data_IF_799522481979
#
_entry.id   IF_799522481979
#
_cell.length_a   1.000
_cell.length_b   1.000
_cell.length_c   1.000
_cell.angle_alpha   90.00
_cell.angle_beta   90.00
_cell.angle_gamma   90.00
#
_symmetry.space_group_name_H-M   'P 1'
#
loop_
_entity.id
_entity.type
_entity.pdbx_description
1 polymer ?
#
# COMPACT_ATOMS: atom_id res chain seq x y z
N UNK A 1 18.18 -36.55 -5.65
CA UNK A 1 18.85 -34.97 -5.85
C UNK A 1 19.65 -34.28 -7.22
N UNK A 2 19.58 -35.55 -8.37
CA UNK A 2 20.52 -34.99 -9.30
C UNK A 2 19.24 -34.39 -10.36
N UNK A 3 17.84 -34.22 -10.00
CA UNK A 3 16.44 -34.10 -10.95
C UNK A 3 16.36 -32.27 -10.73
N UNK A 4 16.43 -31.58 -9.47
CA UNK A 4 16.47 -30.45 -9.13
C UNK A 4 17.44 -29.44 -9.94
N UNK A 5 18.50 -29.81 -10.06
CA UNK A 5 19.75 -28.57 -10.96
C UNK A 5 19.12 -28.72 -12.40
N UNK A 6 18.79 -30.01 -13.36
CA UNK A 6 18.09 -29.97 -14.49
C UNK A 6 16.74 -29.05 -14.82
N UNK A 7 16.11 -29.14 -13.55
CA UNK A 7 14.93 -28.07 -13.37
C UNK A 7 15.32 -26.78 -13.66
N UNK A 8 16.03 -26.57 -12.37
CA UNK A 8 16.35 -24.89 -12.61
C UNK A 8 17.15 -24.49 -13.65
N UNK A 9 18.25 -25.17 -14.57
CA UNK A 9 19.08 -24.70 -15.98
C UNK A 9 17.94 -24.79 -16.99
N UNK A 10 16.48 -25.33 -17.18
CA UNK A 10 15.88 -25.37 -17.88
C UNK A 10 15.21 -24.28 -17.50
N UNK A 11 14.94 -23.64 -16.70
CA UNK A 11 13.79 -22.61 -15.95
C UNK A 11 15.13 -21.36 -15.99
N UNK A 12 16.39 -21.44 -16.13
CA UNK A 12 17.33 -20.24 -16.18
C UNK A 12 17.30 -20.38 -18.14
N UNK A 13 17.60 -20.84 -18.61
CA UNK A 13 17.57 -21.12 -20.29
C UNK A 13 16.47 -20.37 -21.21
N UNK A 14 14.75 -20.53 -20.28
CA UNK A 14 14.09 -20.65 -20.64
C UNK A 14 14.38 -18.53 -20.65
N UNK A 15 14.77 -17.89 -19.43
CA UNK A 15 14.99 -16.79 -19.23
C UNK A 15 15.92 -16.31 -20.37
N UNK A 16 16.62 -16.78 -20.43
CA UNK A 16 17.74 -16.32 -21.58
C UNK A 16 16.99 -16.25 -22.85
N UNK A 17 16.21 -17.04 -23.54
CA UNK A 17 15.40 -17.23 -24.96
C UNK A 17 14.71 -15.70 -24.91
N UNK A 18 14.59 -15.34 -23.93
CA UNK A 18 13.23 -14.05 -24.42
C UNK A 18 13.91 -12.81 -24.34
N UNK A 19 15.11 -12.77 -24.84
CA UNK A 19 16.01 -11.27 -25.19
C UNK A 19 15.17 -10.55 -25.95
N UNK A 20 14.02 -9.96 -25.93
CA UNK A 20 13.19 -9.09 -26.70
C UNK A 20 12.47 -8.44 -25.52
N UNK A 21 12.15 -9.04 -24.35
CA UNK A 21 11.15 -8.05 -22.98
C UNK A 21 11.99 -6.71 -22.54
N UNK A 22 11.14 -5.63 -23.21
CA UNK A 22 11.21 -4.35 -23.09
C UNK A 22 12.31 -4.50 -21.47
N UNK A 23 13.79 -3.39 -21.63
CA UNK A 23 14.38 -3.46 -20.40
C UNK A 23 13.76 -2.24 -19.95
N UNK A 24 12.71 -2.36 -18.76
CA UNK A 24 12.06 -1.02 -18.07
C UNK A 24 13.27 -0.47 -17.30
N UNK A 25 13.30 0.95 -17.32
CA UNK A 25 14.58 1.67 -16.55
C UNK A 25 13.32 2.43 -15.63
N UNK A 26 13.93 2.55 -14.32
CA UNK A 26 13.13 3.75 -13.42
C UNK A 26 14.40 4.70 -13.40
N UNK A 27 14.46 5.81 -13.23
CA UNK A 27 15.31 7.16 -12.47
C UNK A 27 14.55 8.02 -12.24
N UNK A 28 15.24 8.89 -10.29
CA UNK A 28 14.75 9.96 -10.18
C UNK A 28 14.09 10.88 -11.05
N UNK A 29 13.07 11.59 -10.52
CA UNK A 29 12.50 12.52 -11.38
C UNK A 29 13.08 13.88 -10.30
N UNK A 30 13.70 14.55 -10.53
CA UNK A 30 14.55 15.72 -9.98
C UNK A 30 14.74 16.85 -11.05
N UNK A 31 15.37 18.10 -10.86
CA UNK A 31 15.07 19.28 -11.66
C UNK A 31 15.71 18.66 -12.94
N UNK A 32 17.05 18.15 -13.03
CA UNK A 32 17.43 17.63 -14.27
C UNK A 32 17.06 17.31 -14.86
N UNK A 33 16.53 15.91 -14.41
CA UNK A 33 15.76 14.55 -15.39
C UNK A 33 14.16 15.19 -15.73
N UNK A 34 13.75 15.93 -15.04
CA UNK A 34 12.35 16.99 -15.20
C UNK A 34 12.57 17.50 -16.33
N UNK A 35 14.48 18.27 -16.45
CA UNK A 35 14.19 19.40 -17.62
C UNK A 35 14.50 18.33 -19.08
N UNK A 36 15.29 17.41 -18.74
CA UNK A 36 16.04 16.15 -19.93
C UNK A 36 14.57 15.83 -20.85
N UNK A 37 13.43 15.54 -19.88
CA UNK A 37 12.36 14.76 -20.32
C UNK A 37 11.04 15.40 -20.59
N UNK A 38 11.34 17.19 -20.68
CA UNK A 38 10.41 18.19 -20.56
C UNK A 38 9.14 18.03 -19.13
N UNK A 39 9.61 18.00 -18.39
CA UNK A 39 8.76 17.37 -17.61
C UNK A 39 7.92 18.68 -16.63
N UNK A 40 9.43 19.72 -16.34
CA UNK A 40 9.25 20.90 -15.82
C UNK A 40 7.50 21.53 -15.18
N UNK A 41 6.96 22.09 -16.17
CA UNK A 41 5.56 22.78 -16.35
C UNK A 41 4.55 21.38 -15.49
N UNK A 42 4.83 20.36 -15.81
CA UNK A 42 3.90 19.39 -15.21
C UNK A 42 4.10 18.64 -13.78
N UNK A 43 4.77 18.94 -12.90
CA UNK A 43 5.21 18.13 -12.01
C UNK A 43 6.16 19.34 -11.03
N UNK A 44 5.41 18.47 -9.98
CA UNK A 44 6.31 20.26 -8.47
C UNK A 44 7.65 19.24 -8.15
N UNK A 45 8.17 20.11 -7.46
CA UNK A 45 9.76 19.44 -8.24
C UNK A 45 9.82 20.79 -6.60
N UNK A 46 10.78 19.91 -5.30
CA UNK A 46 11.19 20.29 -4.55
C UNK A 46 11.55 19.70 -2.73
N UNK A 47 12.20 19.74 -2.26
CA UNK A 47 12.37 18.92 -0.49
C UNK A 47 11.12 18.06 -0.55
N UNK A 48 10.42 18.45 -0.73
CA UNK A 48 9.14 18.31 0.00
C UNK A 48 8.19 16.51 -0.83
N UNK A 49 9.06 16.65 -2.05
CA UNK A 49 8.57 15.92 -3.35
C UNK A 49 9.52 14.38 -3.54
N UNK A 50 8.75 13.17 -3.69
CA UNK A 50 9.45 12.08 -4.15
C UNK A 50 8.90 12.14 -5.72
N UNK A 51 9.65 11.85 -6.91
CA UNK A 51 9.04 11.67 -8.24
C UNK A 51 10.13 10.17 -8.98
N UNK A 52 9.39 9.48 -9.65
CA UNK A 52 9.87 8.93 -10.47
C UNK A 52 9.60 8.70 -11.89
N UNK A 53 10.45 8.50 -13.07
CA UNK A 53 10.16 8.63 -14.42
C UNK A 53 10.66 6.76 -14.27
N UNK A 54 9.08 6.43 -15.27
CA UNK A 54 9.63 5.11 -16.05
C UNK A 54 9.45 4.91 -17.55
N UNK A 55 10.70 4.26 -17.77
CA UNK A 55 11.00 4.43 -19.29
C UNK A 55 11.53 2.87 -20.08
N UNK A 56 10.90 2.85 -21.01
CA UNK A 56 11.11 1.83 -21.65
C UNK A 56 12.13 2.40 -22.94
N UNK A 57 13.04 1.89 -22.51
CA UNK A 57 14.54 2.88 -23.14
C UNK A 57 15.18 3.92 -23.19
N UNK A 58 15.22 4.86 -23.75
CA UNK A 58 15.24 6.05 -23.88
C UNK A 58 13.47 7.02 -23.81
N UNK A 59 12.86 6.42 -23.96
CA UNK A 59 11.05 6.66 -24.06
C UNK A 59 10.18 6.68 -22.98
N UNK A 60 9.06 8.08 -22.03
CA UNK A 60 8.68 7.92 -21.48
C UNK A 60 8.04 7.29 -21.65
N UNK A 61 7.69 5.95 -20.42
CA UNK A 61 6.49 5.49 -20.39
C UNK A 61 5.61 6.24 -19.63
N UNK A 62 5.94 6.87 -18.58
CA UNK A 62 5.53 7.76 -17.46
C UNK A 62 5.76 8.12 -16.23
N UNK A 63 5.35 8.61 -15.45
CA UNK A 63 6.02 9.39 -14.17
C UNK A 63 4.98 9.74 -13.17
N UNK A 64 5.81 9.58 -12.03
CA UNK A 64 4.76 9.33 -10.71
C UNK A 64 5.70 10.41 -9.68
N UNK A 65 4.78 11.25 -9.32
CA UNK A 65 5.39 12.38 -8.31
C UNK A 65 4.31 12.03 -6.85
N UNK A 66 5.15 12.54 -5.94
CA UNK A 66 4.55 12.27 -4.13
C UNK A 66 5.12 13.13 -3.47
N UNK A 67 4.29 13.60 -2.63
CA UNK A 67 4.71 14.58 -1.49
C UNK A 67 4.82 13.31 -0.24
N UNK A 68 5.97 13.97 0.29
CA UNK A 68 6.58 12.85 1.41
C UNK A 68 5.97 13.09 2.85
N UNK A 69 5.29 13.85 2.96
CA UNK A 69 4.73 14.59 4.94
C UNK A 69 3.09 13.76 4.37
N UNK A 70 2.62 14.02 3.18
CA UNK A 70 0.76 13.85 3.38
C UNK A 70 0.67 12.19 2.21
N UNK A 71 1.94 12.09 1.81
CA UNK A 71 2.08 10.48 1.09
C UNK A 71 1.17 10.46 0.29
N UNK A 72 0.44 11.57 -0.58
CA UNK A 72 -0.71 11.53 -1.75
C UNK A 72 0.56 11.74 -2.91
N UNK A 73 0.21 11.31 -4.23
CA UNK A 73 0.39 11.18 -5.14
C UNK A 73 -0.26 12.19 -6.07
N UNK A 74 0.37 13.21 -6.25
CA UNK A 74 -0.11 14.66 -6.48
C UNK A 74 0.45 14.68 -8.21
N UNK A 75 0.89 13.60 -8.81
CA UNK A 75 1.03 13.40 -10.23
C UNK A 75 1.30 11.72 -10.75
N UNK A 76 0.50 11.13 -11.17
CA UNK A 76 0.61 9.91 -11.73
C UNK A 76 0.07 10.11 -13.71
N UNK A 77 1.11 9.64 -14.14
CA UNK A 77 0.35 10.04 -15.74
C UNK A 77 1.30 9.36 -16.17
N UNK A 78 0.82 8.25 -17.34
CA UNK A 78 0.74 7.75 -18.16
C UNK A 78 1.03 8.33 -19.55
N UNK A 79 2.48 7.88 -20.23
CA UNK A 79 2.38 8.65 -21.82
C UNK A 79 1.19 7.92 -23.19
N UNK A 80 0.58 8.70 -23.83
CA UNK A 80 -0.63 8.46 -23.92
C UNK A 80 -0.22 7.17 -25.81
N UNK A 81 1.48 6.95 -25.69
CA UNK A 81 1.79 5.89 -26.52
C UNK A 81 1.69 4.60 -25.85
N UNK A 82 1.31 4.94 -24.58
CA UNK A 82 1.65 3.71 -23.24
C UNK A 82 0.52 3.58 -22.88
N UNK A 83 -0.68 3.92 -23.31
CA UNK A 83 -1.68 4.42 -22.55
C UNK A 83 -2.34 2.80 -22.58
N UNK A 84 -2.16 2.14 -21.36
CA UNK A 84 -3.03 0.73 -21.04
C UNK A 84 -2.95 0.69 -19.50
N UNK A 85 -3.29 -0.20 -19.21
CA UNK A 85 -4.12 -0.32 -17.69
C UNK A 85 -2.76 -1.23 -17.22
N UNK A 86 -2.12 -2.24 -17.27
CA UNK A 86 -0.55 -2.34 -16.71
C UNK A 86 0.37 -1.75 -16.78
N UNK A 87 0.95 -0.73 -17.43
CA UNK A 87 1.63 0.37 -17.40
C UNK A 87 0.80 1.71 -16.16
N UNK A 88 -0.38 1.85 -16.05
CA UNK A 88 -1.00 2.47 -14.73
C UNK A 88 -0.78 1.10 -13.47
N UNK A 89 -0.74 0.18 -13.76
CA UNK A 89 -0.21 -0.59 -12.54
C UNK A 89 0.63 -0.99 -11.87
N UNK A 90 1.51 -0.84 -13.05
CA UNK A 90 3.19 -0.64 -12.90
C UNK A 90 3.66 0.53 -12.53
N UNK A 91 3.36 1.85 -12.35
CA UNK A 91 3.21 2.97 -12.11
C UNK A 91 2.80 3.60 -10.60
N UNK A 92 1.71 3.23 -10.32
CA UNK A 92 0.47 2.88 -9.42
C UNK A 92 1.81 2.04 -8.40
N UNK A 93 2.11 1.16 -8.37
CA UNK A 93 3.13 0.08 -8.04
C UNK A 93 4.31 0.46 -7.69
N UNK A 94 4.60 1.28 -8.35
CA UNK A 94 6.16 2.30 -8.05
C UNK A 94 6.09 3.55 -6.91
N UNK A 95 5.18 3.83 -7.11
CA UNK A 95 5.03 4.99 -6.52
C UNK A 95 4.28 4.52 -5.29
N UNK A 96 3.47 3.73 -4.86
CA UNK A 96 3.59 2.91 -3.16
C UNK A 96 4.61 2.47 -2.48
N UNK A 97 5.35 1.73 -3.93
CA UNK A 97 6.71 0.70 -2.97
C UNK A 97 7.78 1.70 -2.65
N UNK A 98 7.85 2.38 -3.54
CA UNK A 98 9.36 3.01 -4.06
C UNK A 98 9.25 4.57 -3.54
N UNK A 99 7.86 5.34 -3.15
CA UNK A 99 8.30 6.33 -2.86
C UNK A 99 6.91 6.69 -1.78
N UNK A 100 6.51 5.78 -1.43
CA UNK A 100 5.79 5.94 -0.15
C UNK A 100 4.50 6.27 -0.03
N UNK A 101 3.65 6.21 -1.42
CA UNK A 101 2.24 6.87 -1.66
C UNK A 101 1.09 5.70 -0.50
N UNK A 102 0.28 6.47 -0.43
CA UNK A 102 -0.56 5.72 0.58
C UNK A 102 -2.19 6.57 0.03
N UNK A 103 -2.23 7.78 -0.72
CA UNK A 103 -3.37 8.03 -1.06
C UNK A 103 -3.62 8.24 -2.59
N UNK A 104 -4.47 8.64 -3.02
CA UNK A 104 -4.76 9.10 -4.57
C UNK A 104 -5.69 9.99 -4.97
N UNK A 105 -5.42 11.00 -5.42
CA UNK A 105 -6.79 11.67 -5.88
C UNK A 105 -7.32 11.48 -7.07
N UNK A 106 -8.20 10.80 -7.29
CA UNK A 106 -9.33 10.49 -8.88
C UNK A 106 -10.11 11.16 -8.95
N UNK A 107 -10.21 11.50 -10.26
CA UNK A 107 -11.82 12.20 -10.78
C UNK A 107 -12.98 10.95 -11.01
N UNK A 108 -13.94 11.49 -10.46
CA UNK A 108 -15.13 10.90 -10.43
C UNK A 108 -15.25 10.69 -11.90
N UNK A 109 -15.22 11.07 -12.86
CA UNK A 109 -15.57 11.02 -14.30
C UNK A 109 -14.99 10.19 -14.96
N UNK A 110 -13.29 9.04 -14.65
CA UNK A 110 -12.60 8.35 -14.64
C UNK A 110 -12.44 7.32 -14.10
N UNK A 111 -13.74 5.97 -14.07
CA UNK A 111 -14.44 5.15 -14.23
C UNK A 111 -12.87 4.18 -13.89
N UNK A 112 -12.55 4.06 -15.47
CA UNK A 112 -11.18 2.81 -15.63
C UNK A 112 -10.07 3.38 -14.72
N UNK A 113 -9.78 4.50 -14.44
CA UNK A 113 -8.39 4.58 -13.29
C UNK A 113 -8.77 4.56 -11.98
N UNK A 114 -10.23 4.80 -11.58
CA UNK A 114 -10.86 4.48 -10.12
C UNK A 114 -10.78 2.84 -10.26
N UNK A 115 -11.06 1.98 -10.97
CA UNK A 115 -11.09 0.16 -11.21
C UNK A 115 -9.51 0.08 -11.21
N UNK A 116 -8.78 0.49 -11.62
CA UNK A 116 -7.12 0.08 -11.82
C UNK A 116 -6.47 0.55 -10.67
N UNK A 117 -7.11 1.74 -9.15
CA UNK A 117 -6.55 1.75 -8.83
C UNK A 117 -6.97 1.00 -7.38
N UNK A 118 -8.38 0.59 -7.52
CA UNK A 118 -9.10 -0.84 -6.72
C UNK A 118 -8.65 -1.87 -6.49
N UNK A 119 -7.65 -2.25 -8.24
CA UNK A 119 -7.03 -3.57 -8.09
C UNK A 119 -5.89 -3.31 -7.34
N UNK A 120 -5.01 -2.35 -7.86
CA UNK A 120 -3.88 -2.21 -7.11
C UNK A 120 -4.04 -1.71 -5.53
N UNK A 121 -5.43 -1.90 -5.21
CA UNK A 121 -5.62 -2.11 -3.09
C UNK A 121 -5.62 -0.62 -3.01
N UNK A 122 -6.21 0.44 -4.07
CA UNK A 122 -6.82 1.28 -3.03
C UNK A 122 -8.66 0.95 -2.54
N UNK A 123 -8.93 2.25 -2.25
CA UNK A 123 -10.36 2.09 -2.30
C UNK A 123 -10.67 3.77 -1.77
N UNK A 124 -12.09 3.76 -2.08
CA UNK A 124 -12.81 5.39 -2.11
C UNK A 124 -12.86 5.69 -0.25
N UNK A 125 -12.06 6.49 0.43
CA UNK A 125 -12.74 6.59 1.56
C UNK A 125 -13.41 8.08 1.88
N UNK A 126 -13.20 8.91 1.02
CA UNK A 126 -13.60 10.14 1.28
C UNK A 126 -14.09 10.84 -0.82
N UNK A 127 -15.31 11.71 -0.58
CA UNK A 127 -15.46 12.18 -1.75
C UNK A 127 -15.93 13.26 -1.61
N UNK A 128 -15.37 14.34 -2.00
CA UNK A 128 -14.71 15.82 -2.15
C UNK A 128 -15.40 16.40 -3.73
N UNK A 129 -15.90 17.06 -4.07
CA UNK A 129 -17.06 17.88 -5.67
C UNK A 129 -16.67 16.84 -6.18
N UNK A 130 -15.79 16.61 -7.43
CA UNK A 130 -15.62 16.27 -9.13
C UNK A 130 -15.02 14.78 -8.10
N UNK A 131 -14.34 14.92 -7.27
CA UNK A 131 -13.21 14.01 -6.84
C UNK A 131 -12.89 12.96 -5.95
N UNK A 132 -12.30 11.44 -6.34
CA UNK A 132 -12.81 10.38 -5.11
C UNK A 132 -11.64 10.78 -4.59
N UNK A 133 -10.88 10.33 -3.22
CA UNK A 133 -9.81 10.27 -2.91
C UNK A 133 -9.78 9.05 -1.99
N UNK A 134 -8.69 7.95 -2.72
CA UNK A 134 -8.55 6.75 -2.61
C UNK A 134 -7.64 6.55 -1.61
N UNK A 135 -7.60 5.67 -0.71
CA UNK A 135 -6.49 5.28 -0.01
C UNK A 135 -6.13 3.65 -0.11
N UNK A 136 -4.93 3.46 -0.08
CA UNK A 136 -4.46 2.40 -0.24
C UNK A 136 -4.94 1.54 1.04
N UNK A 137 -5.77 0.52 0.61
CA UNK A 137 -6.14 -0.75 2.00
C UNK A 137 -4.92 -1.00 2.35
N UNK A 138 -4.52 -1.04 3.81
CA UNK A 138 -3.55 -1.66 4.05
C UNK A 138 -4.36 -3.42 4.25
N UNK A 139 -4.94 -3.63 3.70
CA UNK A 139 -4.75 -5.05 3.21
C UNK A 139 -4.10 -6.44 2.78
N UNK A 140 -3.00 -7.08 3.31
CA UNK A 140 -2.11 -7.73 3.19
C UNK A 140 -2.44 -8.86 2.71
N UNK A 141 -4.20 -8.85 1.47
CA UNK A 141 -4.39 -10.27 1.60
C UNK A 141 -3.60 -11.58 1.52
N UNK A 142 -2.43 -11.59 1.28
CA UNK A 142 -1.58 -12.95 1.01
C UNK A 142 -1.12 -13.33 2.68
N UNK A 143 -1.16 -12.07 3.70
CA UNK A 143 -0.56 -11.86 5.23
C UNK A 143 -1.39 -11.95 6.35
N UNK A 144 -2.48 -11.62 5.79
CA UNK A 144 -3.90 -11.27 6.59
C UNK A 144 -3.74 -12.85 7.53
N UNK A 145 -3.29 -12.77 8.88
CA UNK A 145 -3.69 -13.61 9.90
C UNK A 145 -5.28 -13.66 10.68
N UNK A 146 -5.94 -14.38 11.11
CA UNK A 146 -7.28 -14.17 11.97
C UNK A 146 -6.71 -15.45 13.62
N UNK A 147 -6.87 -14.62 14.82
CA UNK A 147 -6.92 -15.57 15.61
C UNK A 147 -8.59 -14.92 16.26
N UNK A 148 -9.51 -16.18 16.54
CA UNK A 148 -10.72 -16.79 16.73
C UNK A 148 -10.80 -17.71 17.76
N UNK A 149 -11.65 -17.39 18.15
CA UNK A 149 -12.38 -18.42 19.24
C UNK A 149 -13.74 -18.57 19.52
N UNK A 150 -14.51 -18.97 20.73
CA UNK A 150 -15.88 -18.69 21.03
C UNK A 150 -16.13 -16.82 21.66
N UNK A 151 -15.42 -16.71 21.75
CA UNK A 151 -15.07 -14.70 22.08
C UNK A 151 -15.27 -13.93 21.46
N UNK A 152 -14.83 -13.91 19.96
CA UNK A 152 -14.57 -13.59 18.94
C UNK A 152 -13.69 -13.49 18.22
N UNK A 153 -13.26 -12.56 17.62
CA UNK A 153 -11.72 -12.53 16.50
C UNK A 153 -10.54 -11.69 16.18
N UNK A 154 -9.70 -11.35 16.38
CA UNK A 154 -9.14 -10.52 15.69
C UNK A 154 -8.28 -10.73 14.40
N UNK A 155 -8.40 -9.54 13.86
CA UNK A 155 -7.70 -10.17 12.42
C UNK A 155 -6.35 -8.75 12.55
N UNK A 156 -5.20 -9.59 11.68
CA UNK A 156 -4.17 -8.33 11.57
C UNK A 156 -3.39 -9.64 10.59
N UNK A 157 -2.19 -8.41 9.94
CA UNK A 157 -1.21 -8.61 9.21
C UNK A 157 0.24 -8.04 9.49
N UNK A 158 1.05 -8.76 9.08
CA UNK A 158 2.77 -8.19 9.12
C UNK A 158 3.17 -8.41 7.60
N UNK A 159 3.30 -7.41 6.69
CA UNK A 159 4.19 -7.83 5.55
C UNK A 159 5.25 -7.15 5.60
N UNK A 160 5.98 -7.64 5.18
CA UNK A 160 7.73 -7.30 4.92
C UNK A 160 7.87 -6.66 3.79
N UNK A 161 7.49 -7.23 2.96
CA UNK A 161 7.77 -6.10 1.65
C UNK A 161 7.35 -5.30 1.45
N UNK A 162 6.25 -4.55 2.85
CA UNK A 162 5.69 -3.26 2.76
C UNK A 162 6.29 -2.80 3.92
N UNK A 163 6.96 -3.26 4.92
CA UNK A 163 7.05 -2.85 6.40
C UNK A 163 6.40 -2.27 7.07
N UNK A 164 5.16 -2.79 7.13
CA UNK A 164 4.18 -2.89 8.05
C UNK A 164 3.64 -4.00 8.29
N UNK A 165 3.05 -3.48 10.02
CA UNK A 165 2.33 -4.43 10.43
C UNK A 165 1.01 -3.49 10.87
N UNK A 166 -0.93 -4.30 11.11
CA UNK A 166 -1.37 -3.55 11.22
C UNK A 166 -2.04 -4.93 11.94
N UNK A 167 -3.32 -3.71 12.84
CA UNK A 167 -4.49 -4.86 13.31
C UNK A 167 -5.79 -4.40 12.86
N UNK A 168 -6.54 -4.72 11.53
CA UNK A 168 -7.64 -3.75 11.09
C UNK A 168 -8.90 -4.59 11.84
N UNK A 169 -9.34 -5.60 12.63
CA UNK A 169 -10.50 -6.06 12.81
C UNK A 169 -10.22 -6.63 14.28
N UNK A 170 -10.77 -6.16 15.45
CA UNK A 170 -10.96 -6.55 16.81
C UNK A 170 -12.72 -6.85 16.66
N UNK A 171 -13.22 -8.36 17.58
CA UNK A 171 -14.27 -8.06 17.43
C UNK A 171 -14.46 -9.15 18.76
N UNK A 172 -15.04 -8.85 19.77
CA UNK A 172 -15.48 -9.76 20.79
C UNK A 172 -17.14 -9.53 21.06
N UNK A 173 -17.72 -11.04 20.81
CA UNK A 173 -18.78 -11.16 21.23
C UNK A 173 -20.00 -10.46 22.42
N UNK A 174 -20.93 -10.18 22.19
CA UNK A 174 -21.75 -9.51 23.18
C UNK A 174 -21.60 -9.61 24.40
N UNK A 175 -21.54 -11.11 24.78
CA UNK A 175 -22.32 -11.63 26.30
C UNK A 175 -20.56 -11.84 26.74
N UNK A 176 -19.32 -11.67 26.13
CA UNK A 176 -17.89 -11.62 26.63
C UNK A 176 -17.51 -10.34 26.60
N UNK A 177 -18.21 -9.30 26.30
CA UNK A 177 -17.57 -8.05 26.18
C UNK A 177 -17.26 -7.75 28.20
N UNK A 178 -16.11 -6.89 28.07
CA UNK A 178 -15.64 -6.00 29.54
C UNK A 178 -15.17 -7.37 30.34
N UNK A 179 -14.59 -8.41 29.80
CA UNK A 179 -14.07 -9.78 30.63
C UNK A 179 -12.67 -9.74 29.85
N UNK A 180 -11.85 -9.01 29.40
CA UNK A 180 -10.84 -8.82 29.37
C UNK A 180 -10.25 -9.69 27.78
N UNK A 181 -11.18 -9.93 27.28
CA UNK A 181 -10.89 -10.90 25.47
C UNK A 181 -10.31 -9.98 25.15
N UNK A 182 -10.56 -8.98 24.27
CA UNK A 182 -9.95 -7.74 23.88
C UNK A 182 -8.66 -7.50 24.07
N UNK A 183 -8.44 -7.77 25.51
CA UNK A 183 -6.78 -7.17 25.93
C UNK A 183 -5.87 -8.97 25.19
N UNK A 184 -6.88 -9.85 25.69
CA UNK A 184 -6.01 -11.07 24.95
C UNK A 184 -5.94 -11.24 23.78
N UNK A 185 -6.64 -10.97 22.87
CA UNK A 185 -7.25 -10.78 21.40
C UNK A 185 -5.58 -10.09 21.13
N UNK A 186 -5.77 -8.49 21.33
CA UNK A 186 -4.61 -7.82 20.75
C UNK A 186 -3.11 -8.40 21.49
N UNK A 187 -2.87 -9.01 22.57
CA UNK A 187 -1.57 -9.28 23.18
C UNK A 187 -1.64 -10.19 21.95
N UNK A 188 -1.98 -11.67 21.80
CA UNK A 188 -1.78 -12.49 20.96
C UNK A 188 -1.27 -12.37 19.32
N UNK A 189 -1.82 -11.07 18.80
CA UNK A 189 -1.81 -10.41 17.50
C UNK A 189 -0.54 -9.70 17.67
N UNK A 190 -0.39 -9.10 18.84
CA UNK A 190 0.81 -8.12 18.75
C UNK A 190 2.47 -9.19 19.24
N UNK A 191 2.16 -10.40 20.12
CA UNK A 191 3.23 -11.42 20.22
C UNK A 191 3.53 -12.42 18.80
N UNK A 192 2.21 -12.47 17.99
CA UNK A 192 2.34 -12.56 16.59
C UNK A 192 3.51 -11.87 15.92
N UNK A 193 2.49 -11.03 15.20
CA UNK A 193 3.39 -9.70 14.70
C UNK A 193 5.07 -9.81 15.11
N UNK A 194 5.40 -9.63 16.46
CA UNK A 194 6.70 -9.66 16.67
C UNK A 194 7.46 -10.91 16.76
N UNK A 195 7.10 -11.79 17.04
CA UNK A 195 7.61 -13.16 16.49
C UNK A 195 8.19 -13.34 14.90
N UNK A 196 7.58 -12.58 14.10
CA UNK A 196 8.15 -12.54 12.49
C UNK A 196 9.49 -11.40 12.35
N UNK A 197 9.99 -11.20 13.71
CA UNK A 197 10.83 -9.88 13.50
C UNK A 197 10.44 -8.64 13.22
N UNK A 198 9.41 -8.79 12.96
CA UNK A 198 8.63 -6.87 13.25
C UNK A 198 9.04 -6.07 14.00
N UNK A 199 9.79 -4.92 14.12
CA UNK A 199 10.27 -4.26 15.37
C UNK A 199 9.90 -2.96 15.21
N UNK A 200 8.95 -2.39 14.20
CA UNK A 200 8.34 -0.87 13.68
C UNK A 200 6.86 -0.87 14.81
N UNK A 201 6.31 0.16 14.71
CA UNK A 201 4.92 0.49 15.47
C UNK A 201 4.03 -0.65 14.23
N UNK A 202 3.09 -1.32 15.21
CA UNK A 202 1.81 -1.55 14.71
C UNK A 202 0.69 -0.51 15.26
N UNK A 203 0.49 -0.65 13.32
CA UNK A 203 -0.93 0.29 13.69
C UNK A 203 -2.46 -0.31 14.03
N UNK A 204 -3.15 0.25 14.12
CA UNK A 204 -4.67 0.29 14.41
C UNK A 204 -5.33 1.37 13.96
N UNK A 205 -6.25 1.33 13.47
CA UNK A 205 -7.67 1.92 13.11
C UNK A 205 -8.90 2.19 14.53
N UNK A 206 -9.38 3.08 14.82
CA UNK A 206 -10.01 2.67 16.19
C UNK A 206 -11.94 2.93 15.54
N UNK A 207 -12.32 1.50 14.94
CA UNK A 207 -13.80 1.60 14.71
C UNK A 207 -14.81 0.98 15.63
N UNK A 208 -15.48 1.89 16.11
CA UNK A 208 -16.00 1.54 17.01
C UNK A 208 -17.36 1.02 16.41
N UNK A 209 -17.91 0.04 16.64
CA UNK A 209 -19.27 -0.74 16.04
C UNK A 209 -20.44 -0.17 16.50
N UNK A 210 -20.13 0.39 18.25
CA UNK A 210 -21.32 0.13 18.83
C UNK A 210 -21.10 2.25 19.43
N UNK A 211 -21.96 2.77 20.03
CA UNK A 211 -21.99 4.15 20.68
C UNK A 211 -21.63 3.91 22.20
N UNK A 212 -21.48 2.92 22.66
CA UNK A 212 -20.92 2.08 23.56
C UNK A 212 -19.52 2.76 24.21
N UNK A 213 -18.60 2.95 22.94
CA UNK A 213 -17.17 3.38 23.21
C UNK A 213 -17.14 4.60 22.33
N UNK A 214 -16.62 5.56 22.95
CA UNK A 214 -16.43 6.60 22.00
C UNK A 214 -14.90 6.34 21.33
N UNK A 215 -15.07 6.61 19.88
CA UNK A 215 -13.70 7.02 19.01
C UNK A 215 -12.27 7.24 19.97
N UNK A 216 -12.82 8.47 20.55
CA UNK A 216 -11.40 8.68 21.45
C UNK A 216 -10.95 8.16 22.34
N UNK A 217 -11.97 6.88 23.28
CA UNK A 217 -11.83 6.24 24.07
C UNK A 217 -10.92 4.55 23.80
N UNK A 218 -11.39 4.63 22.78
CA UNK A 218 -11.02 3.27 22.08
C UNK A 218 -9.34 3.61 21.80
N UNK A 219 -9.09 4.56 21.05
CA UNK A 219 -7.74 5.80 20.39
C UNK A 219 -6.85 5.34 21.48
N UNK A 220 -7.05 5.84 22.58
CA UNK A 220 -6.48 6.14 23.93
C UNK A 220 -6.13 4.69 24.58
N UNK A 221 -7.56 3.54 24.49
CA UNK A 221 -7.22 2.19 25.02
C UNK A 221 -5.80 1.88 23.98
N UNK A 222 -5.83 1.64 22.69
CA UNK A 222 -5.11 0.99 21.76
C UNK A 222 -3.59 1.86 21.96
N UNK A 223 -3.69 3.03 22.06
CA UNK A 223 -2.20 3.88 22.37
C UNK A 223 -1.62 3.12 24.00
N UNK A 224 -2.31 2.87 24.91
CA UNK A 224 -1.94 1.88 26.67
C UNK A 224 -1.37 1.14 25.73
N UNK A 225 -2.18 -0.12 24.91
CA UNK A 225 -0.93 -1.51 24.35
C UNK A 225 0.06 -0.97 23.29
N UNK A 226 0.24 -0.28 23.41
CA UNK A 226 1.65 0.22 22.82
C UNK A 226 1.74 0.74 20.97
N UNK A 227 0.05 0.56 20.57
CA UNK A 227 -0.08 0.49 19.19
C UNK A 227 -0.27 1.76 18.55
N UNK A 228 0.07 1.98 17.52
CA UNK A 228 0.17 3.32 16.72
C UNK A 228 -1.16 3.69 16.26
N UNK A 229 -2.06 4.32 16.56
CA UNK A 229 -3.60 4.74 16.09
C UNK A 229 -3.03 5.17 14.90
N UNK A 230 -3.96 5.18 13.93
CA UNK A 230 -4.41 5.96 12.84
C UNK A 230 -5.53 6.27 12.62
N UNK A 231 -5.94 7.31 11.88
CA UNK A 231 -7.15 7.79 11.68
C UNK A 231 -8.09 7.25 10.29
#
# INVERSE_FOLDING_TARGET
MKDIEKDVDLWMSGILESSNKPVFTKIPLDEKTAKQYNLLSKIKIGPEYKGIIYLDNDNVIGYANVNKSTKIIQVLKVNKKYDNEDNYKALINIAVRELGANISIVSKNNDDLVGIYEECGFHVFNEVGSNYYMMLKFDCQNHKKVLQDKYGHCCYCCCKERDCACIYNLYVNKEYRKQGHSKRFLKEAIKSIRETGFKKAIQIRPTPEENSISKKDLAEYYKRMGLKVID
#
